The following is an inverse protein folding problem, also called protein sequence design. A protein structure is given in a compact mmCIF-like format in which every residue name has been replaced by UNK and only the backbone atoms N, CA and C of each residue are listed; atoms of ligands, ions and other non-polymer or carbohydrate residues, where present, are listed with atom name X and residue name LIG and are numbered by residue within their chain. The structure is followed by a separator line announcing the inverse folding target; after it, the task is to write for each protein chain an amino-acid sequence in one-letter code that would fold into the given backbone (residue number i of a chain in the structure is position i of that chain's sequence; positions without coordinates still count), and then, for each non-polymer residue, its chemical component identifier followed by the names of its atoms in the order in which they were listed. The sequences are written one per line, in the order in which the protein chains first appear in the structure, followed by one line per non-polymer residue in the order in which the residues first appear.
data_IF_999698390838
#
_entry.id   IF_999698390838
#
_cell.length_a   1.000
_cell.length_b   1.000
_cell.length_c   1.000
_cell.angle_alpha   90.00
_cell.angle_beta   90.00
_cell.angle_gamma   90.00
#
_symmetry.space_group_name_H-M   'P 1'
#
loop_
_entity.id
_entity.type
_entity.pdbx_description
1 polymer ?
#
# COMPACT_ATOMS: atom_id res chain seq x y z
N UNK A 1 7.19 -32.43 -20.39
CA UNK A 1 6.86 -31.46 -21.02
C UNK A 1 5.88 -30.94 -19.78
N UNK A 2 6.53 -29.89 -19.26
CA UNK A 2 5.95 -28.97 -18.52
C UNK A 2 6.88 -27.96 -18.05
N UNK A 3 7.11 -26.58 -19.30
CA UNK A 3 7.22 -25.74 -18.73
C UNK A 3 6.77 -25.04 -17.61
N UNK A 4 7.22 -25.17 -16.08
CA UNK A 4 6.71 -23.65 -15.42
C UNK A 4 6.72 -22.72 -16.06
N UNK A 5 5.28 -22.36 -16.00
CA UNK A 5 5.29 -20.64 -16.72
C UNK A 5 6.15 -19.98 -15.68
N UNK A 6 6.54 -19.23 -15.14
CA UNK A 6 7.32 -18.06 -14.49
C UNK A 6 5.76 -17.48 -13.94
N UNK A 7 5.30 -17.17 -12.81
CA UNK A 7 3.83 -16.54 -12.12
C UNK A 7 4.17 -14.97 -12.94
N UNK A 8 3.13 -15.01 -13.73
CA UNK A 8 3.03 -13.11 -14.59
C UNK A 8 2.71 -12.77 -14.00
N UNK A 9 3.96 -11.69 -13.31
CA UNK A 9 4.37 -10.26 -12.16
C UNK A 9 2.73 -9.28 -13.03
N UNK A 10 2.29 -9.10 -12.30
CA UNK A 10 0.93 -8.19 -12.45
C UNK A 10 1.67 -6.50 -12.10
N UNK A 11 1.61 -5.98 -13.04
CA UNK A 11 1.47 -4.29 -12.28
C UNK A 11 0.60 -3.54 -12.79
N UNK A 12 0.81 -2.96 -11.14
CA UNK A 12 -0.99 -1.78 -11.30
C UNK A 12 0.22 -0.26 -11.28
N UNK A 13 -0.81 0.15 -12.30
CA UNK A 13 -0.03 2.06 -12.87
C UNK A 13 -1.15 2.52 -12.11
N UNK A 14 -0.45 3.42 -11.14
CA UNK A 14 -1.90 4.98 -11.00
C UNK A 14 -1.71 5.54 -12.37
N UNK A 15 -3.03 6.30 -12.77
CA UNK A 15 -3.06 7.17 -13.22
C UNK A 15 -3.19 8.49 -12.63
N UNK A 16 -2.84 9.68 -12.97
CA UNK A 16 -3.50 10.84 -12.86
C UNK A 16 -4.40 11.67 -14.25
N UNK A 17 -5.29 11.90 -13.64
CA UNK A 17 -5.79 12.82 -15.06
C UNK A 17 -6.42 14.11 -13.86
N UNK A 18 -5.72 15.19 -14.73
CA UNK A 18 -5.87 16.35 -14.54
C UNK A 18 -6.80 17.03 -15.12
N UNK A 19 -7.65 17.68 -14.47
CA UNK A 19 -8.84 18.37 -15.21
C UNK A 19 -8.59 19.75 -15.47
N UNK A 20 -8.50 20.18 -16.48
CA UNK A 20 -7.84 21.54 -16.77
C UNK A 20 -8.90 22.70 -15.97
N UNK A 21 -10.25 22.50 -15.86
CA UNK A 21 -11.63 23.40 -15.17
C UNK A 21 -12.44 22.59 -14.08
N UNK A 22 -11.29 22.89 -13.03
CA UNK A 22 -11.64 23.00 -11.24
C UNK A 22 -11.52 21.24 -10.55
N UNK A 23 -10.58 21.42 -9.53
CA UNK A 23 -10.61 20.70 -8.32
C UNK A 23 -10.87 19.26 -8.05
N UNK A 24 -11.13 18.59 -9.03
CA UNK A 24 -11.01 16.88 -8.43
C UNK A 24 -9.86 16.40 -9.76
N UNK A 25 -9.17 16.26 -9.27
CA UNK A 25 -7.70 15.05 -9.85
C UNK A 25 -8.44 13.72 -9.83
N UNK A 26 -8.81 13.27 -10.58
CA UNK A 26 -8.92 11.96 -10.76
C UNK A 26 -7.97 10.76 -10.82
N UNK A 27 -7.85 10.43 -9.70
CA UNK A 27 -6.89 9.14 -9.96
C UNK A 27 -7.15 7.36 -10.36
N UNK A 28 -7.21 6.66 -11.42
CA UNK A 28 -7.54 5.48 -11.67
C UNK A 28 -6.31 4.58 -11.63
N UNK A 29 -6.68 3.77 -11.24
CA UNK A 29 -5.45 2.08 -11.40
C UNK A 29 -5.81 1.55 -12.13
N UNK A 30 -4.84 0.88 -13.22
CA UNK A 30 -5.51 -0.10 -14.00
C UNK A 30 -3.99 -1.37 -14.07
N UNK A 31 -4.42 -2.63 -14.28
CA UNK A 31 -3.56 -3.85 -14.03
C UNK A 31 -2.82 -4.20 -15.01
N UNK A 32 -1.75 -4.53 -14.85
CA UNK A 32 -0.96 -4.68 -16.34
C UNK A 32 -0.31 -6.06 -16.02
N UNK A 33 -0.04 -7.54 -17.21
CA UNK A 33 0.83 -7.97 -17.35
C UNK A 33 2.43 -7.59 -17.61
N UNK A 34 3.86 -8.05 -17.00
CA UNK A 34 4.91 -7.75 -17.16
C UNK A 34 5.10 -7.14 -18.78
N UNK A 35 4.89 -8.20 -19.49
CA UNK A 35 4.85 -8.41 -20.79
C UNK A 35 4.23 -7.65 -21.55
N UNK A 36 2.97 -7.13 -21.22
CA UNK A 36 2.07 -6.17 -21.63
C UNK A 36 2.12 -4.79 -21.66
N UNK A 37 3.29 -4.53 -21.57
CA UNK A 37 3.66 -2.98 -20.82
C UNK A 37 3.25 -2.25 -22.21
N UNK A 38 3.08 -1.32 -22.79
CA UNK A 38 3.19 -0.25 -23.56
C UNK A 38 4.37 0.08 -23.51
N UNK A 39 5.45 -0.44 -24.61
CA UNK A 39 6.42 0.22 -24.84
C UNK A 39 6.94 1.64 -25.38
N UNK A 40 5.73 2.44 -25.71
CA UNK A 40 5.39 3.37 -26.64
C UNK A 40 4.36 4.34 -24.83
N UNK A 41 4.92 5.80 -24.84
CA UNK A 41 4.37 6.10 -23.82
C UNK A 41 3.22 7.36 -24.42
N UNK A 42 3.11 7.04 -25.61
CA UNK A 42 1.99 8.07 -26.21
C UNK A 42 0.75 7.24 -26.32
N UNK A 43 1.12 5.61 -26.18
CA UNK A 43 -0.61 5.39 -26.23
C UNK A 43 -1.32 5.45 -24.64
N UNK A 44 -2.06 6.38 -24.95
CA UNK A 44 -2.85 6.42 -24.20
C UNK A 44 -3.48 5.11 -23.60
N UNK A 45 -3.82 5.02 -22.56
CA UNK A 45 -3.96 3.39 -21.91
C UNK A 45 -5.56 3.73 -22.30
N UNK A 46 -6.48 4.30 -22.99
CA UNK A 46 -7.85 4.06 -23.29
C UNK A 46 -8.09 3.14 -23.72
N UNK A 47 -9.43 2.64 -22.87
CA UNK A 47 -10.24 1.41 -23.49
C UNK A 47 -9.90 0.10 -21.86
N UNK A 48 -9.23 0.39 -21.47
CA UNK A 48 -8.73 -0.17 -20.16
C UNK A 48 -9.74 -0.71 -19.44
N UNK A 49 -10.29 -0.97 -18.47
CA UNK A 49 -11.14 -1.21 -17.39
C UNK A 49 -10.41 -1.38 -16.23
N UNK A 50 -10.30 0.04 -15.58
CA UNK A 50 -9.99 0.63 -14.38
C UNK A 50 -10.51 -0.47 -13.36
N UNK A 51 -9.45 -0.39 -12.09
CA UNK A 51 -9.71 -1.19 -10.81
C UNK A 51 -10.69 -0.60 -10.73
N UNK A 52 -11.75 -1.11 -10.10
CA UNK A 52 -12.76 -0.80 -8.88
C UNK A 52 -12.50 -0.91 -7.95
N UNK A 53 -11.99 -0.09 -6.78
CA UNK A 53 -11.71 -0.54 -5.84
C UNK A 53 -12.79 -0.86 -4.67
N UNK A 54 -13.16 -1.43 -3.83
CA UNK A 54 -14.30 -2.06 -3.09
C UNK A 54 -14.45 -0.61 -1.91
N UNK A 55 -13.88 0.39 -1.96
CA UNK A 55 -13.86 1.33 -1.21
C UNK A 55 -13.17 2.88 -1.75
N UNK A 56 -14.37 3.55 -1.46
CA UNK A 56 -13.95 5.00 -1.91
C UNK A 56 -13.11 5.73 -1.07
N UNK A 57 -12.85 6.54 -1.64
CA UNK A 57 -11.31 7.73 -0.84
C UNK A 57 -10.26 6.80 0.14
N UNK A 58 -10.01 5.58 -0.39
CA UNK A 58 -8.69 4.79 -0.47
C UNK A 58 -8.11 5.11 -0.70
N UNK A 59 -6.69 4.99 0.00
CA UNK A 59 -5.32 5.07 -0.41
C UNK A 59 -4.68 3.82 -0.87
N UNK A 60 -3.97 3.14 -1.58
CA UNK A 60 -2.91 2.22 -1.27
C UNK A 60 -1.68 2.35 -0.51
N UNK A 61 -1.29 1.99 0.38
CA UNK A 61 -0.56 2.30 1.65
C UNK A 61 1.01 0.79 0.96
N UNK A 62 0.68 -0.03 0.42
CA UNK A 62 1.46 -1.17 0.20
C UNK A 62 0.87 -2.24 -0.77
N UNK A 63 1.36 -3.08 -1.44
CA UNK A 63 1.07 -4.71 -1.79
C UNK A 63 1.77 -5.48 -0.80
N UNK A 64 1.33 -6.85 -0.97
CA UNK A 64 1.87 -8.21 -0.83
C UNK A 64 1.91 -9.30 -1.57
N UNK A 65 2.09 -10.20 -2.21
CA UNK A 65 1.78 -11.61 -2.75
C UNK A 65 0.30 -11.27 -3.45
N UNK A 66 -0.23 -10.33 -4.19
CA UNK A 66 -1.36 -10.01 -5.25
C UNK A 66 -2.23 -9.15 -3.86
N UNK A 67 -2.07 -9.09 -2.63
CA UNK A 67 -3.04 -7.96 -1.76
C UNK A 67 -2.77 -6.63 -1.59
N UNK A 68 -3.29 -6.18 -2.13
CA UNK A 68 -3.44 -4.80 -1.61
C UNK A 68 -3.67 -4.75 -0.56
N UNK A 69 -3.21 -3.24 0.23
CA UNK A 69 -3.36 -2.76 1.55
C UNK A 69 -3.67 -1.49 1.46
N UNK A 70 -5.27 -1.28 2.04
CA UNK A 70 -6.14 0.29 1.88
C UNK A 70 -5.69 0.37 2.69
N UNK A 71 -5.93 1.99 2.95
CA UNK A 71 -6.25 3.07 4.18
C UNK A 71 -7.50 3.91 4.13
N UNK A 72 -8.53 4.17 4.44
CA UNK A 72 -9.29 5.46 4.23
C UNK A 72 -8.91 6.22 5.67
N UNK A 73 -8.21 7.08 4.95
CA UNK A 73 -7.48 8.16 6.55
C UNK A 73 -9.01 9.09 7.13
N UNK A 74 -9.83 9.19 6.22
CA UNK A 74 -11.04 9.80 7.04
C UNK A 74 -11.69 8.92 8.43
N UNK A 75 -11.69 7.67 8.16
CA UNK A 75 -12.06 6.31 9.36
C UNK A 75 -11.02 5.63 9.81
N UNK A 76 -9.55 6.61 9.64
CA UNK A 76 -9.16 5.14 10.06
C UNK A 76 -8.52 3.74 9.92
N UNK A 77 -9.09 3.75 9.18
CA UNK A 77 -9.92 2.36 8.65
C UNK A 77 -9.05 1.00 7.50
N UNK A 78 -8.27 0.24 7.97
CA UNK A 78 -7.25 -0.51 7.00
C UNK A 78 -7.90 -1.61 6.73
N UNK A 79 -7.80 -1.89 5.34
CA UNK A 79 -8.48 -2.83 4.90
C UNK A 79 -7.43 -3.77 3.97
N UNK A 80 -7.70 -5.17 3.93
CA UNK A 80 -6.66 -5.84 2.64
C UNK A 80 -7.62 -5.93 1.95
N UNK A 81 -7.10 -5.99 0.35
CA UNK A 81 -7.95 -6.52 -0.35
C UNK A 81 -7.05 -7.16 -1.40
N UNK A 82 -7.80 -8.72 -2.18
CA UNK A 82 -6.98 -9.67 -3.15
C UNK A 82 -8.15 -8.96 -4.33
N UNK A 83 -7.71 -8.07 -5.53
CA UNK A 83 -8.70 -7.85 -6.59
C UNK A 83 -8.56 -9.31 -7.49
N UNK A 84 -7.99 -10.23 -7.75
CA UNK A 84 -7.88 -11.41 -8.12
C UNK A 84 -9.09 -12.50 -7.86
N UNK A 85 -9.42 -12.61 -6.74
CA UNK A 85 -10.58 -13.28 -6.27
C UNK A 85 -11.67 -12.18 -5.09
N UNK A 86 -11.21 -10.74 -5.68
CA UNK A 86 -12.54 -9.95 -5.30
C UNK A 86 -12.61 -10.00 -3.71
N UNK A 87 -11.64 -10.22 -3.20
CA UNK A 87 -11.68 -10.60 -0.87
C UNK A 87 -11.34 -10.10 -0.63
N UNK A 88 -12.83 -8.81 0.27
CA UNK A 88 -11.62 -7.20 1.58
C UNK A 88 -11.92 -7.89 2.56
N UNK A 89 -11.24 -7.56 3.69
CA UNK A 89 -10.92 -7.70 4.84
C UNK A 89 -10.76 -7.12 5.37
N UNK A 90 -11.28 -6.38 6.64
CA UNK A 90 -11.57 -4.77 7.34
C UNK A 90 -11.25 -5.42 8.17
N UNK A 91 -10.20 -4.32 8.69
CA UNK A 91 -9.51 -4.96 9.98
C UNK A 91 -9.76 -3.73 11.37
N UNK A 92 -9.58 -4.22 12.75
CA UNK A 92 -9.81 -3.97 13.51
C UNK A 92 -9.01 -2.55 13.51
N UNK A 93 -9.33 -1.06 14.25
CA UNK A 93 -8.58 -0.16 14.19
C UNK A 93 -7.22 0.14 14.81
N UNK A 94 -6.65 1.14 13.88
CA UNK A 94 -5.34 1.09 14.82
C UNK A 94 -5.62 1.88 15.30
N UNK A 95 -4.59 1.26 17.24
CA UNK A 95 -4.49 1.95 17.96
C UNK A 95 -4.47 3.24 18.03
N UNK A 96 -3.57 3.78 17.09
CA UNK A 96 -3.43 5.48 16.76
C UNK A 96 -4.81 5.85 16.30
N UNK A 97 -5.07 6.94 16.89
CA UNK A 97 -6.67 7.76 15.74
C UNK A 97 -6.56 8.75 15.08
N UNK A 98 -5.13 9.08 14.76
CA UNK A 98 -4.89 10.30 14.06
C UNK A 98 -3.89 9.70 12.72
N UNK A 99 -4.36 9.76 11.45
CA UNK A 99 -3.75 9.29 10.25
C UNK A 99 -2.40 10.13 10.22
N UNK A 100 -2.68 11.19 10.15
CA UNK A 100 -1.65 12.29 10.06
C UNK A 100 0.03 12.12 10.71
N UNK A 101 -0.46 11.48 12.20
CA UNK A 101 0.41 11.17 12.92
C UNK A 101 1.53 9.75 13.24
N UNK A 102 0.93 9.18 12.07
CA UNK A 102 1.23 7.61 11.66
C UNK A 102 2.19 7.66 10.12
N UNK A 103 2.97 6.54 10.08
CA UNK A 103 3.48 5.74 8.72
C UNK A 103 3.22 4.44 8.87
N UNK A 104 2.19 4.16 7.94
CA UNK A 104 1.70 2.71 7.61
C UNK A 104 2.35 1.64 6.71
N UNK A 105 2.88 0.72 7.51
CA UNK A 105 3.55 -0.36 6.09
C UNK A 105 3.07 -1.55 6.07
N UNK A 106 2.62 -2.08 4.94
CA UNK A 106 2.59 -3.73 5.17
C UNK A 106 3.40 -4.57 4.32
N UNK A 107 3.51 -5.90 4.84
CA UNK A 107 4.53 -6.80 4.20
C UNK A 107 3.90 -8.40 4.79
N UNK A 108 4.44 -9.36 3.98
CA UNK A 108 4.67 -10.62 4.63
C UNK A 108 5.71 -10.98 5.51
N UNK A 109 5.47 -11.44 7.00
CA UNK A 109 6.75 -12.20 7.51
C UNK A 109 6.98 -13.55 6.88
N UNK A 110 8.09 -14.26 6.42
CA UNK A 110 8.93 -15.25 5.90
C UNK A 110 8.49 -16.16 7.05
N UNK A 111 9.10 -15.28 8.69
CA UNK A 111 9.21 -16.41 9.66
C UNK A 111 7.97 -16.69 10.43
N UNK A 112 7.14 -16.15 10.50
CA UNK A 112 5.69 -16.36 11.44
C UNK A 112 4.89 -17.06 10.19
N UNK A 113 5.20 -16.74 8.80
CA UNK A 113 4.23 -16.92 7.57
C UNK A 113 3.12 -16.29 7.83
N UNK A 114 2.91 -15.05 7.99
CA UNK A 114 1.86 -14.08 8.26
C UNK A 114 1.92 -12.55 7.64
N UNK A 115 0.93 -12.47 7.68
CA UNK A 115 1.12 -10.90 6.92
C UNK A 115 0.93 -10.16 8.33
N UNK A 116 1.47 -8.67 8.32
CA UNK A 116 1.71 -7.91 8.98
C UNK A 116 1.60 -6.08 8.76
N UNK A 117 0.76 -5.46 9.80
CA UNK A 117 1.00 -4.37 9.35
C UNK A 117 1.59 -3.65 10.22
N UNK A 118 2.13 -2.74 10.42
CA UNK A 118 3.31 -1.68 11.16
C UNK A 118 2.67 -0.44 11.07
N UNK A 119 2.47 0.68 12.19
CA UNK A 119 1.74 1.46 11.99
C UNK A 119 3.21 1.89 13.26
N UNK A 120 3.38 3.34 12.74
CA UNK A 120 5.05 4.13 13.24
C UNK A 120 4.58 5.32 13.58
N UNK A 121 4.94 6.47 14.92
CA UNK A 121 4.38 7.37 14.75
C UNK A 121 5.38 8.09 13.46
N UNK A 122 4.49 9.32 12.87
CA UNK A 122 5.12 10.05 11.80
C UNK A 122 5.97 11.70 12.56
N UNK A 123 7.44 11.18 12.85
CA UNK A 123 8.32 11.91 13.35
C UNK A 123 8.37 13.72 12.82
N UNK A 124 7.39 13.91 11.87
CA UNK A 124 6.84 15.46 11.22
C UNK A 124 5.96 15.20 11.51
N UNK A 125 4.95 14.71 12.63
CA UNK A 125 3.78 15.11 13.41
C UNK A 125 4.68 16.31 14.68
N UNK A 126 4.79 17.23 15.00
CA UNK A 126 4.99 18.12 15.75
C UNK A 126 4.18 17.44 17.41
N UNK A 127 3.47 16.71 17.47
CA UNK A 127 3.00 16.29 18.44
C UNK A 127 4.14 15.06 19.48
N UNK A 128 4.25 15.16 20.68
CA UNK A 128 4.61 14.39 21.74
C UNK A 128 3.73 12.63 21.32
N UNK A 129 4.28 11.96 20.58
CA UNK A 129 3.72 10.91 20.16
C UNK A 129 4.54 10.14 21.41
N UNK A 130 3.25 9.29 22.10
CA UNK A 130 3.84 8.17 22.30
C UNK A 130 4.79 7.21 22.07
N UNK A 131 6.29 7.03 21.94
CA UNK A 131 7.32 6.07 21.42
C UNK A 131 6.90 4.77 21.32
N UNK A 132 5.53 4.48 20.98
CA UNK A 132 5.20 2.90 20.85
C UNK A 132 5.18 2.74 19.11
N UNK A 133 5.47 2.00 18.78
CA UNK A 133 5.20 1.62 17.23
C UNK A 133 4.02 0.23 17.32
N UNK A 134 3.30 0.15 16.75
CA UNK A 134 2.33 -0.91 16.59
C UNK A 134 2.51 -2.33 15.67
N UNK A 135 2.59 -3.85 15.63
CA UNK A 135 2.52 -4.35 14.69
C UNK A 135 1.00 -5.52 14.54
N UNK A 136 0.05 -4.98 13.72
CA UNK A 136 -1.05 -5.96 13.24
C UNK A 136 -0.53 -7.32 13.07
N UNK A 137 -1.16 -8.63 13.54
CA UNK A 137 -0.81 -9.75 13.47
C UNK A 137 -2.10 -10.46 12.64
N UNK A 138 -1.78 -10.52 11.53
CA UNK A 138 -3.65 -11.38 10.56
C UNK A 138 -3.73 -12.37 11.63
N UNK A 139 -3.20 -13.68 11.53
CA UNK A 139 -3.41 -14.92 12.18
C UNK A 139 -3.92 -14.48 13.74
N UNK A 140 -3.19 -13.32 14.53
CA UNK A 140 -3.80 -13.29 16.17
C UNK A 140 -4.85 -12.59 16.13
N UNK A 141 -4.93 -11.41 15.07
CA UNK A 141 -6.03 -10.61 14.75
C UNK A 141 -5.95 -9.17 15.75
N UNK A 142 -4.51 -9.08 16.22
CA UNK A 142 -3.84 -9.02 17.31
C UNK A 142 -3.56 -7.59 17.39
N UNK A 143 -3.82 -6.66 17.49
CA UNK A 143 -2.36 -5.43 17.98
C UNK A 143 -1.46 -5.64 18.63
N UNK A 144 -0.44 -5.36 18.30
CA UNK A 144 0.83 -5.69 19.47
C UNK A 144 1.62 -4.60 19.69
N UNK A 145 2.06 -3.83 20.72
CA UNK A 145 3.04 -2.85 21.30
C UNK A 145 4.12 -3.21 20.89
N UNK A 146 5.40 -2.56 20.16
CA UNK A 146 6.58 -2.76 19.78
C UNK A 146 7.47 -1.63 19.96
N UNK A 147 8.85 -1.47 20.77
CA UNK A 147 9.70 -0.64 20.71
C UNK A 147 9.80 0.15 19.46
N UNK A 148 10.09 1.81 19.32
CA UNK A 148 10.32 2.55 18.26
C UNK A 148 11.15 1.79 17.07
N UNK A 149 11.51 2.09 16.11
CA UNK A 149 12.58 2.07 15.05
C UNK A 149 13.84 3.13 15.40
N UNK A 150 14.69 1.99 16.09
CA UNK A 150 16.27 2.70 16.70
C UNK A 150 16.66 4.09 15.56
N UNK A 151 16.81 3.86 14.38
CA UNK A 151 16.94 4.78 13.53
C UNK A 151 15.95 5.55 12.45
N UNK A 152 15.25 6.59 12.60
CA UNK A 152 14.66 7.26 11.26
C UNK A 152 15.90 7.72 10.94
N UNK A 153 16.28 6.80 9.92
CA UNK A 153 17.56 7.56 8.96
C UNK A 153 16.64 8.57 7.63
N UNK A 154 16.90 9.69 7.81
CA UNK A 154 16.57 11.19 6.81
C UNK A 154 17.19 11.14 5.43
N UNK A 155 16.90 10.05 5.13
CA UNK A 155 17.48 9.90 3.42
C UNK A 155 15.97 9.53 2.73
N UNK A 156 15.12 10.63 1.83
CA UNK A 156 14.56 9.93 0.90
C UNK A 156 13.38 9.18 1.16
N UNK A 157 12.41 9.40 2.10
CA UNK A 157 11.27 8.81 2.75
C UNK A 157 11.35 6.94 3.58
N UNK A 158 10.63 6.80 4.01
CA UNK A 158 10.60 5.21 4.78
C UNK A 158 10.86 4.25 3.37
N UNK A 159 10.97 4.33 2.30
CA UNK A 159 11.59 3.14 1.34
C UNK A 159 12.25 2.61 1.77
N UNK A 160 13.71 2.61 3.25
CA UNK A 160 14.86 2.42 3.88
C UNK A 160 13.85 1.32 4.81
N UNK A 161 13.00 1.58 5.80
CA UNK A 161 12.30 1.09 6.35
C UNK A 161 11.65 -0.58 5.58
N UNK A 162 10.85 -0.13 4.91
CA UNK A 162 10.23 -1.27 4.26
C UNK A 162 10.96 -1.88 3.24
N UNK A 163 12.14 -1.29 2.73
CA UNK A 163 12.79 -2.19 1.74
C UNK A 163 13.18 -3.47 2.17
N UNK A 164 13.30 -3.52 3.27
CA UNK A 164 13.58 -5.44 3.86
C UNK A 164 12.28 -6.16 3.90
N UNK A 165 11.18 -5.48 3.75
CA UNK A 165 9.68 -6.28 3.67
C UNK A 165 8.98 -5.68 2.23
N UNK A 166 9.67 -5.60 1.63
CA UNK A 166 9.47 -5.39 0.30
C UNK A 166 8.20 -5.26 -0.39
N UNK A 167 7.82 -3.57 -1.23
CA UNK A 167 7.43 -3.40 -2.21
C UNK A 167 8.09 -2.08 -2.59
N UNK A 168 8.51 -1.45 -3.32
CA UNK A 168 9.34 -0.50 -3.88
C UNK A 168 8.00 -0.14 -4.44
N UNK A 169 7.11 0.99 -4.42
CA UNK A 169 6.76 1.96 -5.12
C UNK A 169 7.42 2.72 -6.03
N UNK A 170 7.80 2.19 -7.31
CA UNK A 170 8.61 2.58 -8.45
C UNK A 170 7.32 4.27 -8.79
N UNK A 171 6.94 5.18 -8.20
CA UNK A 171 7.24 6.41 -8.45
C UNK A 171 8.15 7.03 -9.58
N UNK A 172 8.04 7.10 -11.08
CA UNK A 172 8.74 7.41 -11.62
C UNK A 172 8.00 8.45 -11.62
N UNK A 173 8.58 9.70 -11.13
CA UNK A 173 7.82 11.04 -11.49
C UNK A 173 8.36 11.53 -12.86
N UNK A 174 8.32 11.45 -14.13
CA UNK A 174 8.13 12.29 -14.92
C UNK A 174 8.52 13.77 -14.91
#
# INVERSE_FOLDING_TARGET
MHALRSPQKLLMIRHRKYHTDFYEDEDFYTLHAEDQLPMCPNRKYFGMPAIQFPIRDSRIIGSCNGILCLFVPLENRISLWNPSIRCKITLPDCPWRCYYMVEIGFGFDPITECYKIVSIPNPNCGSIIEDSSFVYNIKTRAWCTIAPPTHFVYEGGFKSVFSEWSIALVGRTL
#
